data_IF_528922498362
#
_entry.id   IF_528922498362
#
_cell.length_a   1.000
_cell.length_b   1.000
_cell.length_c   1.000
_cell.angle_alpha   90.00
_cell.angle_beta   90.00
_cell.angle_gamma   90.00
#
_symmetry.space_group_name_H-M   'P 1'
#
loop_
_entity.id
_entity.type
_entity.pdbx_description
1 polymer ?
#
# COMPACT_ATOMS: atom_id res chain seq x y z
N UNK A 1 56.84 -34.20 -17.32
CA UNK A 1 56.19 -34.98 -16.56
C UNK A 1 55.50 -34.31 -15.36
N UNK A 2 54.97 -33.30 -15.13
CA UNK A 2 54.52 -32.62 -13.53
C UNK A 2 53.44 -33.44 -12.86
N UNK A 3 53.70 -34.12 -11.78
CA UNK A 3 52.41 -34.39 -10.87
C UNK A 3 51.21 -32.97 -10.85
N UNK A 4 50.47 -33.42 -10.16
CA UNK A 4 48.72 -32.50 -10.69
C UNK A 4 49.41 -32.69 -9.12
N UNK A 5 48.85 -31.26 -8.42
CA UNK A 5 48.77 -30.90 -6.61
C UNK A 5 47.18 -31.57 -6.18
N UNK A 6 47.79 -32.04 -5.27
CA UNK A 6 46.66 -32.31 -4.17
C UNK A 6 45.39 -31.62 -3.88
N UNK A 7 44.41 -32.13 -4.32
CA UNK A 7 43.09 -31.52 -4.18
C UNK A 7 42.44 -31.54 -2.82
N UNK A 8 42.87 -30.84 -1.85
CA UNK A 8 42.27 -30.70 -0.38
C UNK A 8 40.85 -30.56 -0.54
N UNK A 9 40.06 -32.71 -0.24
CA UNK A 9 38.52 -32.60 -0.19
C UNK A 9 38.83 -31.44 1.40
N UNK A 10 38.05 -30.47 0.97
CA UNK A 10 37.44 -30.03 2.31
C UNK A 10 36.23 -31.06 2.14
N UNK A 11 36.16 -31.61 3.94
CA UNK A 11 35.20 -32.16 4.32
C UNK A 11 33.95 -31.32 5.24
N UNK A 12 33.03 -31.08 4.67
CA UNK A 12 32.12 -30.56 4.76
C UNK A 12 31.30 -31.13 6.04
N UNK A 13 32.04 -31.14 7.02
CA UNK A 13 30.97 -31.41 8.31
C UNK A 13 29.76 -31.06 8.80
N UNK A 14 29.17 -32.21 8.70
CA UNK A 14 27.23 -31.88 9.35
C UNK A 14 26.90 -30.62 9.75
N UNK A 15 26.29 -29.60 9.17
CA UNK A 15 26.05 -28.44 9.73
C UNK A 15 25.01 -28.51 10.52
N UNK A 16 25.13 -28.69 12.13
CA UNK A 16 24.59 -28.63 12.88
C UNK A 16 23.53 -27.29 13.32
N UNK A 17 22.23 -28.06 12.79
CA UNK A 17 21.37 -26.82 12.59
C UNK A 17 21.43 -26.30 14.19
N UNK A 18 21.87 -25.55 14.66
CA UNK A 18 22.13 -24.61 15.77
C UNK A 18 20.28 -24.73 15.72
N UNK A 19 19.68 -25.44 16.89
CA UNK A 19 18.21 -25.36 17.03
C UNK A 19 18.12 -23.87 17.14
N UNK A 20 17.24 -23.17 16.84
CA UNK A 20 16.69 -21.79 16.56
C UNK A 20 15.88 -21.47 18.08
N UNK A 21 16.44 -21.35 19.22
CA UNK A 21 15.86 -21.36 20.61
C UNK A 21 15.19 -20.36 20.15
N UNK A 22 13.65 -19.88 19.67
CA UNK A 22 12.81 -18.74 19.66
C UNK A 22 12.60 -18.71 21.35
N UNK A 23 12.96 -17.24 21.95
CA UNK A 23 12.21 -15.65 22.17
C UNK A 23 12.31 -15.01 23.04
N UNK A 24 13.43 -14.34 22.98
CA UNK A 24 14.08 -13.31 23.69
C UNK A 24 14.47 -11.60 23.19
N UNK A 25 15.01 -12.31 21.59
CA UNK A 25 15.55 -10.76 21.13
C UNK A 25 14.61 -10.28 20.29
N UNK A 26 13.40 -10.36 19.89
CA UNK A 26 12.72 -9.73 18.84
C UNK A 26 12.19 -8.19 19.41
N UNK A 27 12.90 -6.90 19.25
CA UNK A 27 12.97 -5.81 19.79
C UNK A 27 10.97 -5.73 20.03
N UNK A 28 10.62 -5.04 20.76
CA UNK A 28 9.42 -4.73 21.39
C UNK A 28 8.34 -4.36 20.49
N UNK A 29 9.09 -3.36 19.62
CA UNK A 29 8.01 -2.69 18.80
C UNK A 29 7.48 -3.15 17.32
N UNK A 30 8.63 -4.43 16.68
CA UNK A 30 8.33 -5.32 15.86
C UNK A 30 6.99 -6.03 15.98
N UNK A 31 6.15 -6.28 17.37
CA UNK A 31 4.96 -6.40 17.47
C UNK A 31 3.90 -5.67 17.11
N UNK A 32 4.13 -3.96 17.02
CA UNK A 32 3.03 -3.26 16.64
C UNK A 32 2.53 -2.90 15.24
N UNK A 33 3.48 -3.59 14.63
CA UNK A 33 2.74 -3.33 12.90
C UNK A 33 2.02 -4.99 12.68
N UNK A 34 1.76 -5.98 13.39
CA UNK A 34 0.83 -7.08 13.21
C UNK A 34 -0.79 -5.96 13.77
N UNK A 35 -0.79 -5.63 14.97
CA UNK A 35 -2.39 -4.95 15.12
C UNK A 35 -2.33 -3.67 14.62
N UNK A 36 -1.57 -3.03 14.05
CA UNK A 36 -1.88 -1.70 13.38
C UNK A 36 -1.84 -2.06 12.20
N UNK A 37 -1.84 -3.40 11.02
CA UNK A 37 -1.97 -3.98 9.94
C UNK A 37 -3.55 -4.09 10.20
N UNK A 38 -4.00 -5.32 11.26
CA UNK A 38 -5.68 -5.68 11.45
C UNK A 38 -6.39 -4.23 11.57
N UNK A 39 -6.13 -3.11 12.32
CA UNK A 39 -6.95 -2.10 12.58
C UNK A 39 -7.61 -1.65 11.13
N UNK A 40 -5.74 -1.08 10.30
CA UNK A 40 -6.38 -0.74 9.04
C UNK A 40 -6.83 -1.21 8.56
N UNK A 41 -6.96 -2.89 8.13
CA UNK A 41 -7.66 -3.55 7.70
C UNK A 41 -9.21 -3.81 7.98
N UNK A 42 -9.55 -3.47 9.23
CA UNK A 42 -10.73 -3.40 10.03
C UNK A 42 -11.75 -2.31 9.21
N UNK A 43 -10.58 -0.95 9.22
CA UNK A 43 -11.32 0.18 8.89
C UNK A 43 -11.62 0.76 7.49
N UNK A 44 -10.28 -0.26 6.87
CA UNK A 44 -10.73 -0.32 5.43
C UNK A 44 -12.59 -0.72 5.05
N UNK A 45 -12.45 -2.11 5.96
CA UNK A 45 -14.07 -2.83 5.69
C UNK A 45 -14.88 -2.14 5.89
N UNK A 46 -14.51 -1.38 7.28
CA UNK A 46 -16.22 -0.37 7.30
C UNK A 46 -16.36 0.50 6.38
N UNK A 47 -15.28 0.95 6.14
CA UNK A 47 -15.03 2.22 4.73
C UNK A 47 -15.87 1.70 3.18
N UNK A 48 -15.35 0.18 3.07
CA UNK A 48 -15.75 -0.59 2.09
C UNK A 48 -17.38 -0.84 1.67
N UNK A 49 -18.04 -1.39 3.29
CA UNK A 49 -19.03 -1.84 3.83
C UNK A 49 -19.87 -0.34 3.72
N UNK A 50 -19.82 0.86 4.17
CA UNK A 50 -20.73 1.93 3.97
C UNK A 50 -20.47 2.68 2.79
N UNK A 51 -19.54 2.39 2.06
CA UNK A 51 -19.74 2.79 0.33
C UNK A 51 -20.38 1.90 -0.25
N UNK A 52 -20.77 0.79 -0.33
CA UNK A 52 -21.69 -0.43 -0.88
C UNK A 52 -22.97 0.31 -0.82
N UNK A 53 -23.16 -0.30 0.82
CA UNK A 53 -24.48 -0.02 1.39
C UNK A 53 -24.97 0.81 1.81
N UNK A 54 -24.40 2.42 1.86
CA UNK A 54 -24.90 3.80 2.26
C UNK A 54 -24.67 4.92 0.68
N UNK A 55 -23.54 5.01 0.57
CA UNK A 55 -22.85 6.26 -0.29
C UNK A 55 -23.10 5.69 -2.12
N UNK A 56 -23.37 4.60 -2.67
CA UNK A 56 -23.44 4.04 -3.88
C UNK A 56 -24.83 4.08 -3.97
N UNK A 57 -26.42 3.49 -2.96
CA UNK A 57 -27.11 4.33 -3.40
C UNK A 57 -27.64 5.87 -3.16
N UNK A 58 -26.89 6.63 -2.74
CA UNK A 58 -27.22 8.10 -2.82
C UNK A 58 -26.80 8.62 -3.94
N UNK A 59 -25.89 7.76 -4.74
CA UNK A 59 -24.80 8.77 -5.64
C UNK A 59 -25.24 8.14 -7.11
N UNK A 60 -25.46 6.66 -6.91
CA UNK A 60 -25.21 6.23 -8.42
C UNK A 60 -26.28 6.45 -8.93
N UNK A 61 -26.98 6.67 -9.99
CA UNK A 61 -27.63 6.92 -10.98
C UNK A 61 -28.61 5.49 -10.85
N UNK A 62 -30.21 5.57 -11.00
CA UNK A 62 -30.86 4.33 -10.78
C UNK A 62 -32.31 4.56 -11.23
N UNK A 63 -33.08 3.84 -12.27
CA UNK A 63 -34.38 3.91 -12.50
C UNK A 63 -34.23 3.68 -14.37
N UNK A 64 -35.33 3.83 -14.75
CA UNK A 64 -34.98 3.30 -16.42
C UNK A 64 -34.55 5.01 -17.22
N UNK A 65 -34.65 5.95 -16.74
CA UNK A 65 -34.23 7.21 -17.91
C UNK A 65 -33.01 7.83 -17.30
N UNK A 66 -32.04 6.76 -16.05
CA UNK A 66 -30.89 7.23 -15.25
C UNK A 66 -29.57 6.58 -16.64
N UNK A 67 -28.45 7.88 -16.34
CA UNK A 67 -27.82 7.43 -17.47
C UNK A 67 -26.77 7.92 -16.42
N UNK A 68 -25.03 7.49 -17.20
CA UNK A 68 -24.07 7.46 -16.55
C UNK A 68 -22.85 8.63 -17.50
N UNK A 69 -22.39 9.57 -16.76
CA UNK A 69 -21.23 10.32 -17.30
C UNK A 69 -20.00 10.08 -16.39
N UNK A 70 -18.91 10.74 -17.35
CA UNK A 70 -17.44 11.12 -16.73
C UNK A 70 -17.80 11.06 -15.12
N UNK A 71 -16.78 10.18 -14.39
CA UNK A 71 -16.77 9.86 -13.31
C UNK A 71 -18.12 9.74 -12.10
N UNK A 72 -19.31 9.26 -13.16
CA UNK A 72 -20.11 8.70 -12.15
C UNK A 72 -20.10 7.66 -11.30
N UNK A 73 -19.19 6.87 -11.50
CA UNK A 73 -19.17 5.67 -9.95
C UNK A 73 -18.05 5.77 -9.06
N UNK A 74 -17.56 7.06 -8.76
CA UNK A 74 -16.85 7.51 -7.75
C UNK A 74 -16.61 6.87 -6.82
N UNK A 75 -17.54 6.24 -5.91
CA UNK A 75 -18.12 5.25 -5.07
C UNK A 75 -17.28 4.32 -5.60
N UNK A 76 -17.34 3.70 -6.52
CA UNK A 76 -16.78 2.15 -6.51
C UNK A 76 -15.60 2.49 -6.48
N UNK A 77 -14.79 3.76 -6.91
CA UNK A 77 -13.16 3.85 -7.22
C UNK A 77 -12.81 3.68 -5.09
N UNK A 78 -13.56 4.74 -4.71
CA UNK A 78 -13.22 4.61 -2.80
C UNK A 78 -13.59 3.71 -2.25
N UNK A 79 -14.62 2.41 -2.60
CA UNK A 79 -14.43 0.98 -2.45
C UNK A 79 -13.14 0.17 -2.67
N UNK A 80 -12.68 -0.19 -4.42
CA UNK A 80 -11.86 -0.56 -4.89
C UNK A 80 -10.67 -0.40 -3.54
N UNK A 81 -9.87 1.19 -3.18
CA UNK A 81 -9.10 1.91 -3.20
C UNK A 81 -9.14 0.94 -1.46
N UNK A 82 -10.35 0.90 -0.75
CA UNK A 82 -10.64 0.53 0.39
C UNK A 82 -10.43 -0.93 0.24
N UNK A 83 -10.62 -2.10 -0.85
CA UNK A 83 -10.39 -2.96 -0.75
C UNK A 83 -9.22 -3.30 -1.12
N UNK A 84 -8.09 -2.75 -1.50
CA UNK A 84 -6.50 -2.42 -1.66
C UNK A 84 -6.09 -2.36 -0.37
N UNK A 85 -6.73 -1.17 0.46
CA UNK A 85 -6.10 -1.03 1.82
C UNK A 85 -6.43 -2.45 2.68
N UNK A 86 -7.53 -3.01 2.82
CA UNK A 86 -8.06 -4.76 3.52
C UNK A 86 -7.06 -5.33 3.07
N UNK A 87 -6.65 -5.61 1.59
CA UNK A 87 -5.75 -6.73 1.38
C UNK A 87 -3.68 -6.00 1.99
N UNK A 88 -3.49 -5.25 1.82
CA UNK A 88 -1.98 -4.52 2.35
C UNK A 88 -2.00 -4.48 3.51
N UNK A 89 -3.57 -3.48 4.35
CA UNK A 89 -3.21 -4.20 5.67
C UNK A 89 -3.24 -5.74 6.25
N UNK A 90 -3.82 -6.55 5.74
CA UNK A 90 -3.15 -8.33 6.00
C UNK A 90 -1.95 -8.42 5.92
N UNK A 91 -1.47 -7.62 4.74
CA UNK A 91 0.09 -8.10 4.41
C UNK A 91 1.12 -7.38 5.28
N UNK A 92 0.86 -6.25 6.18
CA UNK A 92 1.68 -5.65 6.87
C UNK A 92 0.99 -6.37 8.44
N UNK A 93 -0.35 -6.54 8.87
CA UNK A 93 -0.16 -7.63 10.09
C UNK A 93 0.33 -8.75 10.30
N UNK A 94 1.11 -9.28 9.10
CA UNK A 94 1.58 -10.33 9.08
C UNK A 94 3.13 -10.05 8.33
N UNK A 95 3.54 -8.80 8.89
CA UNK A 95 4.97 -8.26 8.38
C UNK A 95 5.71 -8.57 7.21
N UNK A 96 4.77 -8.81 5.86
CA UNK A 96 4.92 -9.03 4.57
C UNK A 96 5.64 -10.21 4.39
N UNK A 97 5.78 -11.13 5.70
CA UNK A 97 6.16 -12.44 5.02
C UNK A 97 5.38 -13.61 3.78
N UNK A 98 5.70 -14.25 2.75
CA UNK A 98 5.56 -14.82 2.11
C UNK A 98 4.02 -15.13 1.84
N UNK A 99 4.07 -16.15 3.02
CA UNK A 99 2.71 -16.50 3.09
C UNK A 99 1.48 -15.40 3.41
N UNK A 100 1.50 -14.40 4.36
CA UNK A 100 0.73 -13.27 4.58
C UNK A 100 0.55 -12.96 3.52
N UNK A 101 1.51 -12.39 2.42
CA UNK A 101 1.80 -11.59 1.03
C UNK A 101 0.56 -12.67 0.28
N UNK A 102 0.56 -13.75 0.15
CA UNK A 102 -0.54 -14.40 -0.76
C UNK A 102 -1.65 -14.59 -0.14
N UNK A 103 -1.77 -14.53 1.29
CA UNK A 103 -3.25 -14.48 2.01
C UNK A 103 -3.57 -12.76 2.05
N UNK A 104 -2.96 -12.37 2.32
CA UNK A 104 -3.51 -10.86 2.02
C UNK A 104 -3.66 -10.20 0.15
N UNK A 105 -3.34 -10.99 -0.67
CA UNK A 105 -3.53 -10.82 -2.13
C UNK A 105 -5.10 -11.42 -2.36
N UNK A 106 -5.11 -12.88 -2.32
CA UNK A 106 -6.10 -13.76 -1.82
C UNK A 106 -7.28 -13.19 -1.25
N UNK A 107 -7.33 -12.52 -0.04
CA UNK A 107 -8.01 -12.06 0.26
C UNK A 107 -8.74 -11.18 -0.35
N UNK A 108 -7.82 -9.79 -0.71
CA UNK A 108 -8.05 -8.80 -1.93
C UNK A 108 -8.83 -9.27 -3.33
N UNK A 109 -8.61 -10.52 -3.66
CA UNK A 109 -9.01 -10.68 -4.92
C UNK A 109 -10.43 -11.15 -4.86
N UNK A 110 -10.49 -12.27 -3.29
CA UNK A 110 -12.10 -12.57 -2.81
C UNK A 110 -13.15 -11.21 -2.76
N UNK A 111 -12.47 -10.28 -1.71
CA UNK A 111 -12.86 -9.24 -1.92
C UNK A 111 -13.29 -8.50 -3.13
N UNK A 112 -12.49 -8.04 -4.03
CA UNK A 112 -13.09 -8.09 -5.51
C UNK A 112 -14.58 -8.39 -5.91
N UNK A 113 -14.12 -10.27 -5.69
CA UNK A 113 -15.43 -10.91 -6.27
C UNK A 113 -16.50 -10.80 -5.23
N UNK A 114 -16.30 -10.75 -4.19
CA UNK A 114 -17.81 -10.15 -3.37
C UNK A 114 -17.89 -8.75 -3.60
N UNK A 115 -17.33 -7.57 -3.81
CA UNK A 115 -17.83 -6.28 -4.08
C UNK A 115 -18.58 -6.24 -5.33
N UNK A 116 -18.34 -6.75 -6.78
CA UNK A 116 -19.35 -6.97 -7.57
C UNK A 116 -20.28 -8.11 -7.37
N UNK A 117 -20.58 -9.19 -6.57
CA UNK A 117 -21.58 -9.74 -6.48
C UNK A 117 -22.29 -8.88 -5.68
N UNK A 118 -22.14 -8.33 -4.64
CA UNK A 118 -22.77 -7.37 -3.68
C UNK A 118 -23.32 -6.39 -3.87
N UNK A 119 -22.89 -5.61 -5.46
CA UNK A 119 -23.05 -4.38 -5.92
C UNK A 119 -24.35 -4.88 -6.87
N UNK A 120 -24.81 -6.23 -6.94
CA UNK A 120 -25.65 -6.32 -8.14
C UNK A 120 -27.50 -6.94 -6.91
N UNK A 121 -26.84 -7.10 -5.56
CA UNK A 121 -27.98 -7.11 -4.61
C UNK A 121 -28.74 -6.21 -3.85
N UNK A 122 -28.83 -5.08 -4.61
CA UNK A 122 -29.58 -3.55 -3.85
C UNK A 122 -29.79 -3.63 -2.62
N UNK A 123 -28.23 -3.59 -2.23
CA UNK A 123 -27.94 -3.70 -0.56
C UNK A 123 -28.42 -1.95 -0.45
N UNK A 124 -29.41 -1.62 0.07
CA UNK A 124 -29.30 -0.46 1.07
C UNK A 124 -29.11 0.12 2.07
N UNK A 125 -28.83 0.82 3.02
CA UNK A 125 -28.86 1.25 4.20
C UNK A 125 -28.24 0.62 4.94
N UNK A 126 -28.03 1.48 6.14
CA UNK A 126 -27.12 1.54 7.65
C UNK A 126 -26.78 -0.21 8.01
N UNK A 127 -28.24 -0.69 8.29
CA UNK A 127 -27.96 -2.17 8.57
C UNK A 127 -27.53 -2.69 7.78
N UNK A 128 -27.75 -2.70 6.38
CA UNK A 128 -26.67 -3.42 5.00
C UNK A 128 -25.57 -3.35 5.75
N UNK A 129 -25.07 -1.91 6.01
CA UNK A 129 -23.80 -1.64 6.09
C UNK A 129 -22.85 -1.78 7.15
N UNK A 130 -23.83 -1.86 8.43
CA UNK A 130 -23.28 -2.14 9.77
C UNK A 130 -23.27 -4.04 9.92
N UNK A 131 -24.10 -4.75 9.06
CA UNK A 131 -24.01 -6.60 8.99
C UNK A 131 -22.60 -6.37 8.13
N UNK A 132 -22.31 -5.77 6.59
CA UNK A 132 -21.58 -6.08 5.66
C UNK A 132 -19.81 -6.11 6.75
N UNK A 133 -20.28 -4.84 7.40
CA UNK A 133 -18.93 -3.81 8.34
C UNK A 133 -18.19 -5.10 9.16
N UNK A 134 -19.19 -5.91 9.81
CA UNK A 134 -19.26 -6.88 11.10
C UNK A 134 -18.94 -8.53 10.01
N UNK A 135 -19.51 -8.88 9.21
CA UNK A 135 -18.87 -9.67 8.57
C UNK A 135 -17.24 -9.99 8.11
N UNK A 136 -17.02 -8.31 7.30
CA UNK A 136 -15.72 -7.59 7.18
C UNK A 136 -14.55 -7.72 8.08
N UNK A 137 -15.45 -7.79 9.20
CA UNK A 137 -14.33 -7.27 10.76
C UNK A 137 -14.05 -8.78 10.60
N UNK A 138 -14.89 -9.41 11.00
CA UNK A 138 -14.48 -11.28 11.16
C UNK A 138 -14.02 -11.29 10.29
N UNK A 139 -13.89 -11.58 8.89
CA UNK A 139 -13.11 -11.94 7.90
C UNK A 139 -11.74 -11.66 8.06
N UNK A 140 -11.39 -10.32 7.86
CA UNK A 140 -9.88 -9.79 8.38
C UNK A 140 -9.34 -10.32 9.78
N UNK A 141 -10.05 -10.64 10.64
CA UNK A 141 -9.98 -10.98 12.37
C UNK A 141 -9.72 -12.73 12.29
N UNK A 142 -10.14 -13.43 11.59
CA UNK A 142 -9.89 -14.82 11.36
C UNK A 142 -8.85 -14.92 10.43
N UNK A 143 -8.64 -14.17 9.02
CA UNK A 143 -7.11 -14.17 8.31
C UNK A 143 -5.54 -13.78 9.05
N UNK A 144 -6.35 -13.18 9.92
CA UNK A 144 -4.75 -12.27 10.81
C UNK A 144 -4.96 -13.18 11.76
N UNK A 145 -5.86 -13.92 12.75
CA UNK A 145 -5.45 -15.25 13.90
C UNK A 145 -4.81 -16.06 13.25
N UNK A 146 -5.14 -16.47 11.67
CA UNK A 146 -4.72 -17.88 11.10
C UNK A 146 -3.00 -17.16 11.04
N UNK A 147 -2.84 -16.08 10.49
CA UNK A 147 -1.47 -15.77 10.29
C UNK A 147 -1.05 -15.67 11.40
N UNK A 148 -1.03 -15.29 12.88
CA UNK A 148 -0.91 -15.43 14.17
C UNK A 148 0.20 -16.97 14.45
N UNK A 149 -0.41 -18.02 14.35
CA UNK A 149 -0.01 -19.06 14.14
C UNK A 149 1.01 -19.96 13.69
N UNK A 150 0.96 -18.85 12.47
CA UNK A 150 2.62 -18.77 12.26
C UNK A 150 4.42 -17.74 12.44
N UNK A 151 5.64 -18.79 12.47
CA UNK A 151 6.43 -18.00 12.81
C UNK A 151 6.85 -17.35 11.33
N UNK A 152 6.54 -15.89 11.08
CA UNK A 152 6.86 -15.14 10.47
C UNK A 152 7.98 -14.14 10.37
N UNK A 153 8.99 -14.61 9.39
CA UNK A 153 9.99 -13.39 9.26
C UNK A 153 9.77 -12.57 8.38
N UNK A 154 10.18 -11.63 8.98
CA UNK A 154 10.11 -9.76 8.20
C UNK A 154 10.50 -10.05 7.15
N UNK A 155 9.36 -9.81 5.79
CA UNK A 155 10.52 -9.11 4.60
C UNK A 155 10.08 -7.36 4.52
N UNK A 156 10.96 -6.67 4.21
CA UNK A 156 11.38 -5.50 3.98
C UNK A 156 10.11 -5.00 2.57
N UNK A 157 11.13 -6.23 1.72
CA UNK A 157 10.46 -5.52 0.21
C UNK A 157 9.00 -6.00 0.32
N UNK A 158 8.43 -6.69 0.80
CA UNK A 158 6.74 -6.50 0.75
C UNK A 158 6.39 -5.30 1.30
N UNK A 159 6.86 -5.07 2.68
CA UNK A 159 6.40 -4.00 3.38
C UNK A 159 6.79 -2.24 2.51
N UNK A 160 7.99 -2.30 1.97
CA UNK A 160 8.16 -1.11 0.97
C UNK A 160 7.35 -0.92 -0.12
N UNK A 161 6.81 -2.35 -0.60
CA UNK A 161 5.77 -2.58 -2.32
C UNK A 161 4.70 -1.91 -1.12
N UNK A 162 4.15 -2.13 -0.11
CA UNK A 162 2.84 -1.83 0.35
C UNK A 162 2.65 -0.35 0.87
N UNK A 163 3.73 -0.07 1.35
CA UNK A 163 3.84 1.34 1.90
C UNK A 163 3.88 1.99 0.56
N UNK A 164 4.38 1.67 -0.88
CA UNK A 164 4.55 2.73 -1.98
C UNK A 164 3.41 2.71 -2.66
N UNK A 165 2.69 1.54 -2.93
CA UNK A 165 0.99 1.53 -2.79
C UNK A 165 0.02 2.56 -2.52
N UNK A 166 0.38 2.45 -0.89
CA UNK A 166 -0.30 3.14 -0.20
C UNK A 166 -0.51 4.49 -0.70
N UNK A 167 1.12 4.88 -0.46
CA UNK A 167 1.87 6.51 -0.74
C UNK A 167 1.05 7.03 -1.94
N UNK A 168 0.86 5.74 -3.14
CA UNK A 168 0.71 6.37 -4.56
C UNK A 168 -1.16 6.53 -4.37
N UNK A 169 -1.67 5.81 -4.00
CA UNK A 169 -3.08 5.92 -3.54
C UNK A 169 -3.78 7.14 -2.60
N UNK A 170 -2.87 7.24 -1.61
CA UNK A 170 -3.36 8.18 -0.81
C UNK A 170 -3.72 9.63 -1.59
N UNK A 171 -3.35 10.62 -2.59
CA UNK A 171 -3.56 11.64 -3.03
C UNK A 171 -4.84 10.91 -3.87
N UNK A 172 -4.71 9.85 -4.66
CA UNK A 172 -6.25 9.97 -5.86
C UNK A 172 -6.80 9.66 -5.14
N UNK A 173 -6.95 8.87 -4.01
CA UNK A 173 -8.28 8.89 -2.86
C UNK A 173 -8.49 10.08 -2.56
N UNK A 174 -7.81 11.47 -2.15
CA UNK A 174 -8.20 12.71 -2.11
C UNK A 174 -8.85 13.38 -2.53
N UNK A 175 -8.60 12.90 -4.43
CA UNK A 175 -8.60 13.80 -5.59
C UNK A 175 -9.88 13.42 -5.93
N UNK A 176 -10.82 12.62 -5.26
CA UNK A 176 -11.72 11.32 -6.28
C UNK A 176 -13.06 12.60 -5.14
N UNK A 177 -13.60 13.54 -6.00
CA UNK A 177 -14.96 14.74 -6.12
C UNK A 177 -16.04 13.98 -7.51
N UNK A 178 -17.17 14.54 -6.84
CA UNK A 178 -18.10 14.71 -7.64
C UNK A 178 -17.91 15.71 -8.49
N UNK A 179 -18.25 15.58 -9.95
CA UNK A 179 -18.27 16.84 -11.01
C UNK A 179 -19.59 17.81 -10.74
N UNK A 180 -20.63 17.23 -10.00
CA UNK A 180 -21.60 18.27 -9.31
C UNK A 180 -21.37 18.87 -8.01
N UNK A 181 -20.29 18.31 -7.46
CA UNK A 181 -20.51 18.52 -6.06
C UNK A 181 -21.67 19.15 -5.29
N UNK A 182 -22.45 18.04 -5.46
CA UNK A 182 -24.02 17.75 -4.98
C UNK A 182 -23.68 16.95 -3.95
N UNK A 183 -23.50 15.89 -3.80
CA UNK A 183 -23.00 15.01 -2.45
C UNK A 183 -22.43 15.44 -1.87
N UNK A 184 -22.38 16.19 -0.29
CA UNK A 184 -21.98 16.27 0.63
C UNK A 184 -20.87 15.35 1.41
N UNK A 185 -21.85 13.83 1.18
CA UNK A 185 -21.16 12.38 2.05
C UNK A 185 -19.84 11.97 0.99
N UNK A 186 -19.64 12.48 -0.14
CA UNK A 186 -18.44 12.49 -0.68
C UNK A 186 -16.93 12.56 -0.19
N UNK A 187 -17.03 13.85 0.29
CA UNK A 187 -15.54 14.46 0.65
C UNK A 187 -15.48 13.85 2.11
N UNK A 188 -16.00 13.71 2.64
CA UNK A 188 -15.68 12.85 4.03
C UNK A 188 -14.94 11.65 4.06
N UNK A 189 -16.22 10.33 3.23
CA UNK A 189 -15.67 9.57 2.62
C UNK A 189 -14.51 9.53 2.15
N UNK A 190 -13.66 10.40 1.08
CA UNK A 190 -12.89 10.08 0.39
C UNK A 190 -11.53 10.73 1.66
N UNK A 191 -11.84 11.53 2.33
CA UNK A 191 -10.56 11.80 3.43
C UNK A 191 -10.29 10.95 4.08
N UNK A 192 -11.74 9.88 4.70
CA UNK A 192 -11.53 8.84 5.62
C UNK A 192 -10.59 7.47 4.73
N UNK A 193 -11.28 7.21 3.28
CA UNK A 193 -10.15 6.31 2.87
C UNK A 193 -8.82 6.79 2.61
N UNK A 194 -8.31 8.09 2.41
CA UNK A 194 -7.19 8.58 2.01
C UNK A 194 -6.33 9.00 3.59
N UNK A 195 -6.95 8.86 4.51
CA UNK A 195 -6.34 9.18 6.48
C UNK A 195 -5.86 7.39 6.62
N UNK A 196 -7.03 6.51 6.14
CA UNK A 196 -6.62 4.91 6.37
C UNK A 196 -5.26 4.13 5.15
N UNK A 197 -4.90 4.68 3.96
CA UNK A 197 -4.33 4.91 3.25
C UNK A 197 -2.92 5.11 3.62
N UNK A 198 -2.74 6.41 4.22
CA UNK A 198 -1.46 7.26 4.98
C UNK A 198 -1.43 6.90 6.23
N UNK A 199 -2.31 5.73 6.91
CA UNK A 199 -1.76 5.36 8.17
C UNK A 199 -1.12 4.09 7.74
N UNK A 200 -1.81 3.29 6.66
CA UNK A 200 -1.36 2.35 6.08
C UNK A 200 0.40 2.40 5.79
N UNK A 201 0.49 3.77 4.73
CA UNK A 201 1.95 4.04 4.11
C UNK A 201 2.50 4.14 5.07
N UNK A 202 2.59 4.87 6.58
CA UNK A 202 3.05 5.11 7.25
C UNK A 202 3.59 3.49 8.25
N UNK A 203 2.84 3.13 8.59
CA UNK A 203 2.98 1.88 9.59
C UNK A 203 3.82 0.81 8.57
N UNK A 204 3.59 0.77 7.27
CA UNK A 204 4.50 -0.24 6.16
C UNK A 204 5.56 0.52 6.19
N UNK A 205 6.30 1.59 6.00
CA UNK A 205 7.33 2.34 5.83
C UNK A 205 8.43 2.34 7.35
N UNK A 206 7.66 2.44 8.46
CA UNK A 206 8.29 1.87 9.78
C UNK A 206 8.66 1.03 9.41
N UNK A 207 7.76 -0.37 9.99
CA UNK A 207 8.03 -1.45 9.84
C UNK A 207 8.94 -1.96 9.03
N UNK A 208 8.98 -1.57 7.76
CA UNK A 208 10.05 -2.26 6.99
C UNK A 208 11.15 -1.49 6.92
N UNK A 209 11.45 -0.47 7.80
CA UNK A 209 12.79 0.08 8.54
C UNK A 209 13.19 -0.66 9.81
N UNK A 210 11.68 -0.96 10.69
CA UNK A 210 12.38 -2.21 11.91
C UNK A 210 12.75 -3.33 11.20
N UNK A 211 12.87 -3.88 10.39
CA UNK A 211 13.03 -4.92 9.92
C UNK A 211 14.36 -5.25 9.41
N UNK A 212 15.14 -4.05 9.26
CA UNK A 212 16.59 -4.15 9.33
C UNK A 212 17.39 -4.33 10.19
N UNK A 213 18.23 -5.49 10.04
CA UNK A 213 18.85 -6.63 11.04
C UNK A 213 19.86 -5.56 11.82
N UNK A 214 20.78 -4.91 11.07
CA UNK A 214 22.00 -3.89 11.66
C UNK A 214 21.31 -2.57 12.27
N UNK A 215 19.79 -2.38 12.39
CA UNK A 215 19.42 -1.22 12.95
C UNK A 215 19.56 -1.11 14.23
N UNK A 216 20.51 -0.38 14.46
CA UNK A 216 20.56 -0.11 16.15
C UNK A 216 19.24 0.70 16.66
N UNK A 217 19.00 0.08 17.93
CA UNK A 217 18.05 0.51 18.66
C UNK A 217 17.95 2.38 18.93
N UNK A 218 18.92 2.73 18.42
CA UNK A 218 19.44 4.01 18.82
C UNK A 218 18.74 4.69 17.44
N UNK A 219 18.23 4.05 16.58
CA UNK A 219 17.53 4.99 15.57
C UNK A 219 15.90 4.87 16.01
N UNK A 220 15.69 3.82 16.63
CA UNK A 220 14.02 3.94 16.53
C UNK A 220 13.41 5.10 17.14
N UNK A 221 13.51 6.46 18.23
CA UNK A 221 12.84 7.08 18.41
C UNK A 221 13.07 8.40 17.45
N UNK A 222 13.95 8.38 16.48
CA UNK A 222 14.45 9.18 15.11
C UNK A 222 12.85 8.64 14.25
N UNK A 223 12.99 7.33 13.98
CA UNK A 223 12.22 6.76 13.36
C UNK A 223 10.58 7.04 13.54
N UNK A 224 10.26 6.58 14.93
CA UNK A 224 9.36 7.08 15.39
C UNK A 224 8.87 8.84 15.02
N UNK A 225 9.30 9.28 15.44
CA UNK A 225 9.72 11.00 15.04
C UNK A 225 9.20 11.45 13.80
N UNK A 226 9.90 10.68 13.02
CA UNK A 226 9.34 10.86 11.27
C UNK A 226 8.38 10.07 10.99
N UNK A 227 7.71 8.96 11.27
CA UNK A 227 6.89 8.94 11.60
C UNK A 227 5.66 9.65 11.70
N UNK A 228 5.64 9.96 12.80
CA UNK A 228 4.51 11.40 13.44
C UNK A 228 4.46 12.54 12.27
N UNK A 229 5.78 12.97 11.80
CA UNK A 229 5.81 14.35 11.28
C UNK A 229 5.40 13.84 9.90
N UNK A 230 6.17 12.86 9.53
CA UNK A 230 4.87 12.54 8.03
C UNK A 230 3.50 11.81 8.09
N UNK A 231 3.17 11.55 9.33
CA UNK A 231 1.83 11.84 9.47
C UNK A 231 1.09 12.95 9.17
N UNK A 232 1.65 13.52 10.28
CA UNK A 232 0.94 14.94 10.56
C UNK A 232 1.08 15.88 9.29
N UNK A 233 2.23 15.82 8.66
CA UNK A 233 1.95 16.69 7.23
C UNK A 233 0.90 16.12 6.45
N UNK A 234 1.33 14.77 6.18
CA UNK A 234 0.37 14.18 5.40
C UNK A 234 -1.04 14.33 5.44
N UNK A 235 -1.55 14.18 6.93
CA UNK A 235 -3.12 14.67 7.46
C UNK A 235 -3.35 16.29 7.02
N UNK A 236 -2.40 17.21 6.94
CA UNK A 236 -2.13 18.58 6.47
C UNK A 236 -2.20 18.15 5.03
N UNK A 237 -1.85 17.90 4.39
CA UNK A 237 -1.73 17.79 2.79
C UNK A 237 -3.46 17.10 2.20
N UNK A 238 -3.48 16.16 3.00
CA UNK A 238 -5.15 15.78 2.86
C UNK A 238 -5.95 17.22 3.17
N UNK A 239 -6.01 17.50 3.79
CA UNK A 239 -6.59 19.00 4.32
C UNK A 239 -6.41 19.82 3.78
N UNK A 240 -5.18 20.32 3.13
CA UNK A 240 -5.12 21.08 1.93
C UNK A 240 -5.64 20.71 0.53
N UNK A 241 -5.29 19.42 -0.01
CA UNK A 241 -6.13 19.31 -0.91
C UNK A 241 -7.86 19.63 -1.08
N UNK A 242 -8.06 19.84 -0.02
CA UNK A 242 -9.89 20.01 -0.35
C UNK A 242 -9.94 21.67 -0.01
N UNK A 243 -9.23 22.97 0.23
CA UNK A 243 -8.93 23.83 0.16
C UNK A 243 -8.36 25.01 -0.87
N UNK A 244 -8.43 23.84 -1.91
CA UNK A 244 -7.74 24.14 -3.23
C UNK A 244 -8.81 24.13 -4.34
N UNK A 245 -8.94 24.49 -5.36
CA UNK A 245 -9.87 24.41 -6.93
C UNK A 245 -9.43 22.62 -6.96
N UNK A 246 -10.68 22.04 -7.38
CA UNK A 246 -10.46 20.71 -8.29
C UNK A 246 -9.15 20.85 -9.39
N UNK A 247 -9.63 21.64 -10.17
CA UNK A 247 -8.59 21.66 -11.53
C UNK A 247 -7.10 22.09 -10.94
N UNK A 248 -6.89 22.37 -9.42
CA UNK A 248 -5.60 22.58 -9.72
C UNK A 248 -5.13 21.31 -8.78
N UNK A 249 -4.42 20.14 -10.05
CA UNK A 249 -3.59 18.68 -9.36
C UNK A 249 -2.52 19.17 -9.00
N UNK A 250 -2.07 20.37 -8.60
CA UNK A 250 -0.36 20.64 -7.75
C UNK A 250 -0.55 19.61 -6.34
N UNK A 251 -1.36 20.28 -5.65
CA UNK A 251 -1.39 20.00 -4.06
C UNK A 251 -1.38 18.18 -4.15
N UNK A 252 -2.01 17.58 -5.04
CA UNK A 252 -2.26 16.02 -4.85
C UNK A 252 -0.86 15.20 -5.03
N UNK A 253 -0.16 16.10 -5.97
CA UNK A 253 0.90 15.33 -6.90
C UNK A 253 2.24 15.85 -5.72
N UNK A 254 2.02 16.97 -5.02
CA UNK A 254 3.21 17.41 -3.97
C UNK A 254 3.05 16.57 -3.07
N UNK A 255 1.79 16.24 -2.48
CA UNK A 255 1.03 14.93 -1.39
C UNK A 255 1.96 13.65 -1.64
N UNK A 256 1.85 13.38 -3.17
CA UNK A 256 2.51 11.97 -3.13
C UNK A 256 4.06 12.00 -3.54
N UNK A 257 4.53 12.68 -3.86
CA UNK A 257 6.12 13.19 -3.44
C UNK A 257 6.49 12.76 -2.42
N UNK A 258 5.51 13.70 -1.30
CA UNK A 258 6.21 13.76 0.09
C UNK A 258 6.10 12.71 0.72
N UNK A 259 4.66 12.01 0.38
CA UNK A 259 4.52 10.58 0.98
C UNK A 259 5.38 9.18 0.62
N UNK A 260 6.16 9.52 -0.63
CA UNK A 260 7.00 8.68 -1.33
C UNK A 260 8.68 9.10 -0.40
N UNK A 261 8.95 10.31 -0.21
CA UNK A 261 10.14 11.18 0.51
C UNK A 261 9.98 10.74 1.69
N UNK A 262 9.09 10.59 2.32
CA UNK A 262 8.84 10.31 3.64
C UNK A 262 9.18 8.74 4.05
N UNK A 263 8.43 7.64 3.22
CA UNK A 263 8.50 6.52 3.15
C UNK A 263 10.14 5.78 2.70
N UNK A 264 10.78 6.81 1.67
CA UNK A 264 12.48 6.14 1.32
C UNK A 264 12.57 6.91 2.32
N UNK A 265 12.87 7.33 3.35
CA UNK A 265 13.39 7.95 4.62
C UNK A 265 13.05 6.98 5.33
N UNK A 266 11.87 6.58 6.19
CA UNK A 266 11.41 5.84 7.15
C UNK A 266 11.65 4.07 6.64
N UNK A 267 11.88 3.72 5.76
CA UNK A 267 12.28 2.16 5.05
C UNK A 267 13.61 2.34 4.99
N UNK A 268 14.62 3.59 4.57
CA UNK A 268 15.91 3.26 4.41
C UNK A 268 16.65 2.88 5.95
N UNK A 269 18.20 1.98 5.06
CA UNK A 269 19.01 1.15 6.22
C UNK A 269 19.58 3.15 6.98
N UNK A 270 19.81 2.88 8.17
CA UNK A 270 20.22 4.21 8.99
C UNK A 270 21.52 3.72 9.80
N UNK A 271 23.04 3.86 8.91
CA UNK A 271 24.28 3.15 9.25
C UNK A 271 24.35 4.47 10.50
N UNK A 272 25.05 3.57 11.90
CA UNK A 272 25.23 4.68 12.75
C UNK A 272 23.95 5.72 13.46
N UNK A 273 22.47 5.41 13.05
CA UNK A 273 21.46 5.74 13.80
C UNK A 273 21.03 7.42 12.39
N UNK A 274 21.71 7.44 11.31
CA UNK A 274 21.78 8.98 10.39
C UNK A 274 21.34 8.21 9.26
N UNK A 275 21.00 8.68 8.72
CA UNK A 275 20.30 8.60 7.08
C UNK A 275 21.65 8.67 6.14
N UNK A 276 21.76 7.82 5.31
CA UNK A 276 22.92 8.17 4.17
C UNK A 276 22.62 9.53 3.31
N UNK A 277 22.40 10.10 3.48
CA UNK A 277 21.72 11.79 2.91
C UNK A 277 22.23 11.63 1.48
N UNK A 278 23.49 11.45 0.99
CA UNK A 278 24.21 11.25 -0.34
C UNK A 278 22.76 9.97 -1.23
N UNK A 279 22.67 8.89 -0.70
CA UNK A 279 22.03 8.11 -1.68
C UNK A 279 20.82 8.82 -1.40
N UNK A 280 19.69 9.32 -0.27
CA UNK A 280 18.82 9.23 0.03
C UNK A 280 18.89 10.53 -0.62
N UNK A 281 19.09 11.67 -0.88
CA UNK A 281 19.12 12.84 -1.93
C UNK A 281 18.67 12.68 -3.03
N UNK A 282 19.55 11.45 -4.00
CA UNK A 282 19.28 11.31 -5.16
C UNK A 282 18.03 10.01 -5.29
N UNK A 283 17.20 9.51 -4.28
CA UNK A 283 16.26 8.26 -4.14
C UNK A 283 15.00 9.48 -4.24
N UNK A 284 15.47 10.61 -3.36
CA UNK A 284 13.88 11.68 -3.48
C UNK A 284 14.15 12.12 -4.67
N UNK A 285 14.83 12.77 -5.36
CA UNK A 285 14.84 13.31 -6.44
C UNK A 285 14.24 12.16 -7.33
N UNK A 286 14.27 11.26 -7.60
CA UNK A 286 14.15 10.57 -8.74
C UNK A 286 12.57 10.04 -8.06
N UNK A 287 12.52 9.80 -6.96
CA UNK A 287 10.70 9.76 -6.66
C UNK A 287 10.17 10.93 -7.26
N UNK A 288 10.63 12.13 -7.06
CA UNK A 288 9.78 13.18 -7.32
C UNK A 288 9.65 13.75 -8.82
N UNK A 289 10.23 13.00 -9.51
CA UNK A 289 10.07 13.13 -10.93
C UNK A 289 9.65 12.03 -11.51
N UNK A 290 9.68 10.38 -10.68
CA UNK A 290 9.36 9.37 -11.11
C UNK A 290 7.44 9.28 -10.83
N UNK A 291 7.59 9.97 -10.12
CA UNK A 291 5.78 9.52 -9.46
C UNK A 291 4.96 10.08 -10.09
N UNK A 292 5.32 11.48 -10.97
CA UNK A 292 4.22 12.17 -11.90
C UNK A 292 4.08 11.36 -13.17
N UNK A 293 5.73 10.80 -13.49
CA UNK A 293 5.70 10.28 -14.78
C UNK A 293 5.05 8.63 -15.00
N UNK A 294 5.37 8.25 -13.63
CA UNK A 294 4.54 6.76 -13.60
C UNK A 294 3.12 6.66 -13.29
N UNK A 295 2.71 8.11 -12.48
CA UNK A 295 0.83 7.95 -12.42
C UNK A 295 0.26 8.40 -13.77
N UNK A 296 0.88 9.27 -14.79
CA UNK A 296 0.51 9.17 -15.50
C UNK A 296 0.50 8.64 -16.75
N UNK A 297 1.43 8.03 -16.86
CA UNK A 297 1.88 6.74 -17.76
C UNK A 297 0.67 5.73 -17.50
N UNK A 298 0.44 5.51 -16.45
CA UNK A 298 -0.34 4.29 -16.03
C UNK A 298 -1.59 4.39 -16.11
N UNK A 299 -2.02 5.82 -15.50
CA UNK A 299 -3.41 6.53 -16.16
C UNK A 299 -3.80 6.40 -17.43
N UNK A 300 -2.93 6.46 -18.72
CA UNK A 300 -3.21 6.78 -20.03
C UNK A 300 -2.91 5.56 -20.30
N UNK A 301 -2.16 4.71 -19.67
CA UNK A 301 -2.17 2.97 -20.33
C UNK A 301 -3.69 2.24 -19.98
N UNK A 302 -4.43 2.41 -18.38
CA UNK A 302 -5.51 1.75 -18.36
C UNK A 302 -6.45 2.46 -18.93
N UNK A 303 -6.47 3.57 -18.64
CA UNK A 303 -7.59 4.67 -19.12
C UNK A 303 -8.06 4.62 -21.10
N UNK A 304 -7.09 4.29 -21.62
CA UNK A 304 -7.20 4.26 -23.26
C UNK A 304 -6.90 2.94 -23.63
N UNK A 305 -5.45 1.56 -22.48
CA UNK A 305 -5.68 0.54 -23.70
C UNK A 305 -6.10 -0.75 -22.69
N UNK A 306 -6.90 -0.30 -21.65
CA UNK A 306 -7.75 -1.64 -21.30
C UNK A 306 -9.53 -1.38 -20.61
N UNK A 307 -9.93 -2.03 -21.05
CA UNK A 307 -11.50 -2.18 -21.19
C UNK A 307 -11.75 -2.56 -19.44
N UNK A 308 -11.13 -2.17 -18.42
CA UNK A 308 -10.88 -3.04 -17.11
C UNK A 308 -11.81 -2.66 -16.35
N UNK A 309 -11.85 -1.12 -16.18
CA UNK A 309 -13.38 -0.35 -15.66
C UNK A 309 -14.79 -0.76 -16.36
N UNK A 310 -14.93 -0.79 -17.44
CA UNK A 310 -16.14 -0.78 -18.10
C UNK A 310 -16.66 -2.55 -18.23
N UNK A 311 -15.63 -3.18 -18.15
CA UNK A 311 -15.82 -5.00 -17.65
C UNK A 311 -16.64 -4.93 -16.46
N UNK A 312 -15.67 -4.32 -15.13
CA UNK A 312 -16.49 -4.21 -13.97
C UNK A 312 -17.89 -3.71 -14.12
N UNK A 313 -18.03 -2.60 -14.43
CA UNK A 313 -19.16 -1.85 -14.82
C UNK A 313 -20.21 -2.93 -15.09
N UNK A 314 -19.93 -3.70 -16.26
CA UNK A 314 -20.77 -4.54 -16.74
C UNK A 314 -21.26 -5.82 -15.95
N UNK A 315 -19.72 -6.33 -14.98
CA UNK A 315 -20.10 -7.52 -14.08
C UNK A 315 -20.90 -6.65 -12.92
N UNK A 316 -20.86 -5.71 -12.80
CA UNK A 316 -22.03 -4.92 -11.58
C UNK A 316 -23.25 -5.30 -12.02
N UNK A 317 -23.61 -5.15 -13.27
CA UNK A 317 -24.78 -4.60 -13.78
C UNK A 317 -25.20 -3.43 -13.61
N UNK A 318 -24.17 -2.57 -13.56
CA UNK A 318 -24.50 -1.08 -13.74
C UNK A 318 -24.69 -0.89 -15.26
N UNK A 319 -25.10 0.79 -14.76
CA UNK A 319 -25.39 1.68 -16.41
C UNK A 319 -23.91 1.64 -16.88
N UNK A 320 -24.07 1.38 -18.01
CA UNK A 320 -22.45 1.91 -18.79
C UNK A 320 -22.33 3.21 -18.92
N UNK A 321 -21.08 3.27 -18.44
CA UNK A 321 -20.65 4.77 -18.70
C UNK A 321 -20.78 5.16 -20.12
N UNK A 322 -21.08 6.12 -20.76
CA UNK A 322 -20.86 6.87 -22.50
C UNK A 322 -20.11 6.37 -22.72
N UNK A 323 -19.97 6.03 -24.10
CA UNK A 323 -18.67 5.85 -25.31
C UNK A 323 -17.69 7.25 -25.44
N UNK A 324 -18.34 8.01 -25.12
CA UNK A 324 -17.82 9.96 -25.43
C UNK A 324 -16.99 9.77 -24.18
N UNK A 325 -17.46 9.36 -23.12
CA UNK A 325 -16.36 9.14 -21.50
C UNK A 325 -15.80 7.94 -21.61
N UNK A 326 -15.36 8.49 -19.40
CA UNK A 326 -13.99 7.58 -19.60
C UNK A 326 -14.43 6.91 -18.35
N UNK A 327 -14.34 5.69 -18.29
CA UNK A 327 -14.58 5.19 -17.06
C UNK A 327 -12.99 4.65 -16.56
N UNK A 328 -12.76 5.41 -15.36
CA UNK A 328 -11.72 5.10 -14.98
C UNK A 328 -11.39 3.81 -13.49
N UNK A 329 -10.53 3.37 -13.23
CA UNK A 329 -10.35 2.82 -12.16
C UNK A 329 -9.13 2.98 -11.46
N UNK A 330 -9.17 4.53 -10.76
CA UNK A 330 -7.86 5.21 -10.04
C UNK A 330 -7.02 4.22 -9.02
N UNK A 331 -7.80 3.40 -8.30
CA UNK A 331 -7.27 2.62 -7.21
C UNK A 331 -6.36 0.93 -7.95
N UNK A 332 -6.53 1.19 -9.39
CA UNK A 332 -5.25 0.16 -10.46
C UNK A 332 -4.54 1.21 -10.61
N UNK A 333 -4.47 2.66 -11.12
CA UNK A 333 -3.81 3.32 -11.21
C UNK A 333 -2.75 3.54 -10.34
N UNK A 334 -3.22 3.41 -8.65
CA UNK A 334 -2.36 4.01 -8.07
C UNK A 334 -1.23 2.38 -7.90
N UNK A 335 -2.18 1.92 -7.43
CA UNK A 335 -2.20 0.15 -7.64
C UNK A 335 -0.91 -0.22 -8.48
N UNK A 336 -0.95 -0.24 -9.46
CA UNK A 336 0.44 0.15 -10.90
C UNK A 336 1.59 0.81 -9.85
N UNK A 337 1.45 2.31 -10.32
CA UNK A 337 1.84 3.16 -9.70
C UNK A 337 2.96 2.71 -8.68
N UNK A 338 2.48 2.37 -7.80
CA UNK A 338 3.27 1.97 -6.70
C UNK A 338 4.17 0.62 -6.07
N UNK A 339 3.47 0.07 -6.98
CA UNK A 339 3.93 -1.84 -7.27
C UNK A 339 5.39 -1.05 -8.40
N UNK A 340 5.45 -0.10 -9.33
CA UNK A 340 6.51 -0.01 -9.73
C UNK A 340 7.69 0.35 -9.02
N UNK A 341 7.38 1.73 -8.27
CA UNK A 341 7.85 2.43 -7.46
C UNK A 341 8.67 1.81 -6.51
N UNK A 342 7.84 0.83 -5.91
CA UNK A 342 8.28 0.15 -4.59
C UNK A 342 9.28 -1.27 -5.48
N UNK A 343 9.33 -1.33 -6.34
CA UNK A 343 10.14 -2.64 -7.16
C UNK A 343 11.40 -1.67 -7.43
N UNK A 344 11.01 -0.51 -8.26
CA UNK A 344 12.52 0.38 -7.71
C UNK A 344 13.28 0.54 -6.88
N UNK A 345 12.75 0.80 -5.82
CA UNK A 345 13.42 1.44 -4.39
C UNK A 345 13.51 -0.24 -4.15
N UNK A 346 12.89 -1.26 -3.89
CA UNK A 346 13.63 -2.70 -3.69
C UNK A 346 14.47 -2.91 -4.30
N UNK A 347 14.89 -3.04 -5.39
CA UNK A 347 16.21 -2.98 -6.26
C UNK A 347 17.38 -1.87 -5.99
N UNK A 348 17.26 -0.88 -6.09
CA UNK A 348 17.83 -0.03 -5.78
C UNK A 348 18.81 0.10 -4.19
N UNK A 349 18.27 -0.53 -3.62
CA UNK A 349 18.57 -0.88 -2.48
C UNK A 349 19.55 -1.62 -2.17
N UNK A 350 19.82 -2.56 -3.33
CA UNK A 350 20.59 -3.94 -3.63
C UNK A 350 22.55 -3.57 -4.07
N UNK A 351 22.24 -2.06 -4.08
CA UNK A 351 23.48 -2.30 -4.83
C UNK A 351 24.43 -1.55 -4.50
N UNK A 352 24.89 -1.28 -3.00
CA UNK A 352 25.82 -0.77 -2.57
C UNK A 352 26.88 -2.05 -1.77
N UNK A 353 25.72 -2.61 -1.45
CA UNK A 353 26.81 -4.11 -0.62
C UNK A 353 27.45 -5.00 -1.64
N UNK A 354 26.81 -4.93 -2.88
CA UNK A 354 28.04 -6.15 -3.34
C UNK A 354 29.28 -5.64 -3.77
N UNK A 355 29.28 -4.27 -3.90
CA UNK A 355 30.81 -3.84 -4.48
C UNK A 355 32.10 -3.72 -3.38
N UNK A 356 31.21 -3.40 -2.01
CA UNK A 356 32.20 -3.18 -1.12
C UNK A 356 32.90 -4.40 -0.11
N UNK A 357 32.44 -5.79 -0.34
CA UNK A 357 32.46 -6.96 -0.06
C UNK A 357 33.88 -7.61 -0.22
N UNK A 358 34.68 -6.73 -1.85
CA UNK A 358 35.63 -7.22 -2.01
C UNK A 358 37.07 -7.26 -2.43
N UNK A 359 36.73 -5.48 -0.91
CA UNK A 359 38.31 -5.06 -1.14
C UNK A 359 39.02 -6.08 -0.38
N UNK A 360 39.93 -6.95 -1.12
CA UNK A 360 40.57 -7.74 -0.95
C UNK A 360 41.69 -6.72 0.67
N UNK A 361 41.53 -7.94 1.75
CA UNK A 361 42.55 -7.71 2.59
C UNK A 361 44.08 -7.39 1.38
N UNK A 362 44.32 -6.43 2.13
CA UNK A 362 46.15 -6.56 1.05
C UNK A 362 47.01 -7.23 1.80
N UNK A 363 46.81 -8.56 0.93
CA UNK A 363 47.90 -9.73 1.10
C UNK A 363 49.43 -8.59 1.82
N UNK A 364 49.46 -9.45 3.00
CA UNK A 364 50.46 -8.89 3.53
C UNK A 364 51.75 -9.54 2.94
N UNK A 365 52.69 -8.42 2.35
CA UNK A 365 54.44 -8.68 2.09
C UNK A 365 54.87 -7.75 3.41
#
# INVERSE_FOLDING_TARGET
MGSPPDRAVVRYGPRVRAGWRGTADTPPLAGIASPAGVVVAAAAAVGWAIGLAVLQPLTEPSGPDAYAENNTYWVRDLRFMAVVAIALGLILAGRGDRWATRAGVAAGALWIGADVVLDRSDLAGWPAAGTLAALGCLAVGAVAAIQRRRAHRPRRRALVAVAAVGAALTPLAAMIESPTDTEPALTPAALVVSGILLALTVGAALAAGLAVPDGTDAATPARLALAVTVLALGAAGLAWTRLVEPHERAPSLLLGIMLLAGLSLLSAHWPAGRPAWDAQGATIAVLAIGYPVLTFFWMFLLMFGTPIATLLTALAGSIPVNSADTDSLYALVGSATGLTIGALLVTADRSPYAAGGSAALPDGS
#
